data_IF_585289100593
#
_entry.id   IF_585289100593
#
_cell.length_a   1.000
_cell.length_b   1.000
_cell.length_c   1.000
_cell.angle_alpha   90.00
_cell.angle_beta   90.00
_cell.angle_gamma   90.00
#
_symmetry.space_group_name_H-M   'P 1'
#
loop_
_entity.id
_entity.type
_entity.pdbx_description
1 polymer ?
#
# COMPACT_ATOMS: atom_id res chain seq x y z
N UNK A 1 17.93 5.09 -26.74
CA UNK A 1 18.11 4.52 -25.16
C UNK A 1 17.16 6.04 -24.72
N UNK A 2 15.90 5.80 -24.27
CA UNK A 2 15.64 7.25 -23.53
C UNK A 2 16.65 7.61 -22.29
N UNK A 3 16.61 8.20 -21.80
CA UNK A 3 17.56 8.47 -20.81
C UNK A 3 17.25 8.14 -19.30
N UNK A 4 17.68 7.31 -18.88
CA UNK A 4 17.53 7.32 -17.29
C UNK A 4 17.96 8.52 -16.39
N UNK A 5 16.76 9.54 -16.34
CA UNK A 5 16.79 10.50 -15.10
C UNK A 5 15.57 10.76 -15.01
N UNK A 6 14.76 9.63 -14.46
CA UNK A 6 13.80 9.85 -13.11
C UNK A 6 14.54 11.37 -12.44
N UNK A 7 13.82 12.11 -12.42
CA UNK A 7 14.39 13.06 -11.63
C UNK A 7 13.26 13.67 -10.13
N UNK A 8 12.25 12.90 -10.32
CA UNK A 8 11.21 13.18 -9.15
C UNK A 8 12.05 12.16 -8.14
N UNK A 9 10.94 12.38 -6.70
CA UNK A 9 11.70 11.73 -6.07
C UNK A 9 10.46 10.99 -5.35
N UNK A 10 10.53 9.57 -5.28
CA UNK A 10 9.24 8.68 -4.72
C UNK A 10 9.53 7.96 -3.27
N UNK A 11 8.82 8.37 -2.11
CA UNK A 11 9.01 7.64 -1.04
C UNK A 11 7.68 7.32 -0.48
N UNK A 12 7.93 6.39 0.56
CA UNK A 12 6.66 5.58 0.96
C UNK A 12 7.02 6.20 2.64
N UNK A 13 6.00 5.80 3.22
CA UNK A 13 6.22 6.21 4.94
C UNK A 13 4.44 4.96 4.84
N UNK A 14 5.27 3.86 5.68
CA UNK A 14 4.25 2.88 6.15
C UNK A 14 3.70 3.16 7.76
N UNK A 15 2.36 3.19 7.69
CA UNK A 15 1.87 4.26 9.03
C UNK A 15 1.03 2.48 9.94
N UNK A 16 0.71 1.42 8.75
CA UNK A 16 0.05 0.31 9.89
C UNK A 16 -0.59 -0.22 8.74
N UNK A 17 -0.49 -1.62 8.88
CA UNK A 17 -1.29 -2.58 7.96
C UNK A 17 -1.17 -2.05 6.44
N UNK A 18 -2.21 -1.73 5.78
CA UNK A 18 -2.25 -1.23 4.18
C UNK A 18 -1.85 0.18 4.36
N UNK A 19 -2.53 1.36 5.30
CA UNK A 19 -2.29 2.66 5.75
C UNK A 19 -0.34 2.91 5.28
N UNK A 20 -0.54 4.21 4.38
CA UNK A 20 1.12 3.98 3.87
C UNK A 20 0.54 5.68 3.05
N UNK A 21 1.74 6.45 3.35
CA UNK A 21 1.95 7.29 2.46
C UNK A 21 2.94 7.31 1.14
N UNK A 22 2.52 7.57 0.20
CA UNK A 22 3.19 7.65 -0.89
C UNK A 22 3.41 8.97 -1.36
N UNK A 23 4.64 9.80 -1.42
CA UNK A 23 4.87 11.30 -2.18
C UNK A 23 5.82 10.30 -3.13
N UNK A 24 5.27 11.76 -3.87
CA UNK A 24 6.20 11.77 -6.14
C UNK A 24 6.03 13.11 -5.25
N UNK A 25 7.74 13.68 -5.51
CA UNK A 25 8.45 15.21 -5.23
C UNK A 25 7.10 15.52 -4.34
N UNK A 26 6.26 16.89 -4.55
CA UNK A 26 5.71 17.86 -3.28
C UNK A 26 4.40 16.99 -3.10
N UNK A 27 3.86 15.69 -3.85
CA UNK A 27 2.39 15.54 -4.10
C UNK A 27 2.62 14.61 -2.75
N UNK A 28 1.31 14.38 -2.01
CA UNK A 28 1.47 13.38 -0.67
C UNK A 28 -0.27 12.48 -0.97
N UNK A 29 -0.18 11.39 -1.05
CA UNK A 29 -1.51 10.44 -1.18
C UNK A 29 -1.40 9.37 0.08
N UNK A 30 -2.19 9.53 0.66
CA UNK A 30 -2.81 9.10 1.52
C UNK A 30 -3.36 7.39 0.97
N UNK A 31 -2.77 6.18 1.53
CA UNK A 31 -3.66 4.89 0.92
C UNK A 31 -4.32 4.30 1.60
N UNK A 32 -5.26 3.73 1.61
CA UNK A 32 -6.17 3.05 2.76
C UNK A 32 -6.13 3.35 4.39
N UNK A 33 -6.60 4.31 4.78
CA UNK A 33 -6.61 4.86 5.78
C UNK A 33 -7.38 4.21 6.93
N UNK A 34 -6.22 3.64 7.96
CA UNK A 34 -6.88 3.28 9.19
C UNK A 34 -5.90 3.84 10.24
N UNK A 35 -6.09 4.36 11.51
CA UNK A 35 -6.04 5.03 12.84
C UNK A 35 -6.31 4.48 14.05
N UNK A 36 -7.02 3.08 13.86
CA UNK A 36 -7.39 3.33 14.90
C UNK A 36 -6.72 2.18 16.04
N UNK A 37 -6.25 2.02 17.23
CA UNK A 37 -5.36 1.94 18.15
C UNK A 37 -5.43 0.21 17.90
N UNK A 38 -4.71 -0.22 18.03
CA UNK A 38 -4.34 -2.36 18.71
C UNK A 38 -5.56 -2.10 19.82
N UNK A 39 -6.27 -3.45 19.44
CA UNK A 39 -7.81 -3.88 20.14
C UNK A 39 -8.10 -5.20 19.21
N UNK A 40 -8.99 -5.65 19.89
CA UNK A 40 -10.69 -5.73 19.44
C UNK A 40 -11.31 -5.44 19.13
N UNK A 41 -11.98 -5.77 17.54
CA UNK A 41 -13.06 -5.39 16.65
C UNK A 41 -13.82 -5.95 16.51
N UNK A 42 -15.26 -6.11 17.08
CA UNK A 42 -16.18 -6.93 16.70
C UNK A 42 -16.84 -6.40 15.15
N UNK A 43 -17.17 -7.94 14.22
CA UNK A 43 -17.62 -7.57 13.26
C UNK A 43 -19.23 -7.92 13.37
N UNK A 44 -19.86 -7.17 11.87
CA UNK A 44 -21.22 -7.93 12.08
C UNK A 44 -21.12 -9.31 12.11
N UNK A 45 -21.93 -9.95 12.94
CA UNK A 45 -21.40 -11.48 12.22
C UNK A 45 -21.34 -12.12 13.18
N UNK A 46 -20.42 -11.62 14.69
CA UNK A 46 -19.88 -12.24 15.78
C UNK A 46 -18.54 -12.63 15.52
N UNK A 47 -17.86 -12.38 14.77
CA UNK A 47 -16.18 -12.29 14.17
C UNK A 47 -15.43 -11.62 15.08
N UNK A 48 -14.38 -11.61 15.36
CA UNK A 48 -13.28 -10.48 15.88
C UNK A 48 -11.85 -10.49 15.62
N UNK A 49 -11.80 -9.38 14.86
CA UNK A 49 -10.92 -8.95 14.23
C UNK A 49 -9.58 -8.55 15.17
N UNK A 50 -8.59 -8.52 15.43
CA UNK A 50 -7.52 -8.16 16.47
C UNK A 50 -6.25 -7.50 15.44
N UNK A 51 -6.61 -6.36 15.82
CA UNK A 51 -4.77 -5.35 15.39
C UNK A 51 -3.88 -5.16 16.46
N UNK A 52 -2.63 -6.12 16.27
CA UNK A 52 -1.67 -6.56 17.17
C UNK A 52 -0.85 -4.45 17.45
N UNK A 53 -0.91 -4.30 16.24
CA UNK A 53 0.12 -2.73 16.87
C UNK A 53 -0.38 -1.54 16.68
N UNK A 54 -0.18 -0.54 17.62
CA UNK A 54 -0.92 1.03 16.84
C UNK A 54 -0.19 1.77 16.24
N UNK A 55 -0.76 2.20 15.00
CA UNK A 55 -0.54 3.36 13.82
C UNK A 55 0.92 3.77 14.61
N UNK A 56 1.90 3.88 13.26
CA UNK A 56 3.15 4.73 13.76
C UNK A 56 2.90 5.99 14.06
N UNK A 57 1.99 6.64 13.40
CA UNK A 57 1.56 8.09 13.10
C UNK A 57 0.24 8.24 13.38
N UNK A 58 -0.02 8.71 14.67
CA UNK A 58 -1.64 9.56 14.43
C UNK A 58 -1.94 10.80 13.51
N UNK A 59 -3.57 11.22 13.27
CA UNK A 59 -3.71 11.81 12.12
C UNK A 59 -2.88 13.50 12.33
N UNK A 60 -2.56 13.65 13.53
CA UNK A 60 -1.85 14.77 13.70
C UNK A 60 -0.10 15.12 13.56
N UNK A 61 0.15 13.76 13.22
CA UNK A 61 1.64 13.55 12.47
C UNK A 61 1.54 13.13 11.35
N UNK A 62 0.62 13.45 10.42
CA UNK A 62 0.70 13.61 9.01
C UNK A 62 0.71 14.75 8.04
N UNK A 63 1.73 14.86 7.22
CA UNK A 63 1.91 15.54 6.94
C UNK A 63 0.92 16.25 5.72
N UNK A 64 0.79 17.19 5.12
CA UNK A 64 -0.48 17.68 4.20
C UNK A 64 -0.78 16.84 2.97
N UNK A 65 -2.09 16.16 3.24
CA UNK A 65 -2.28 15.22 2.12
C UNK A 65 -3.07 15.50 1.20
N UNK A 66 -2.77 15.64 -0.29
CA UNK A 66 -3.25 16.23 -1.11
C UNK A 66 -4.51 15.16 -2.13
N UNK A 67 -4.33 14.08 -2.02
CA UNK A 67 -5.21 12.70 -2.33
C UNK A 67 -5.51 11.61 -1.44
N UNK A 68 -6.71 11.29 -1.28
CA UNK A 68 -6.46 9.74 -0.64
C UNK A 68 -6.82 8.66 -1.65
N UNK A 69 -6.14 7.26 -2.01
CA UNK A 69 -6.66 6.02 -2.88
C UNK A 69 -6.86 5.28 -1.78
N UNK A 70 -8.20 4.91 -2.32
CA UNK A 70 -8.79 3.91 -1.35
C UNK A 70 -9.07 2.45 -1.99
N UNK A 71 -9.00 1.52 -1.62
CA UNK A 71 -9.09 -0.11 -2.60
C UNK A 71 -10.09 -0.16 -2.80
N UNK A 72 -10.61 -0.55 -1.12
CA UNK A 72 -12.07 -0.90 -1.38
C UNK A 72 -12.62 0.09 0.15
N UNK A 73 -13.80 -0.34 0.50
CA UNK A 73 -14.51 0.72 1.78
C UNK A 73 -15.26 -0.04 2.91
N UNK A 74 -15.24 -1.46 2.87
CA UNK A 74 -15.91 -2.43 2.92
C UNK A 74 -14.84 -3.20 4.40
N UNK A 75 -14.02 -2.79 4.24
CA UNK A 75 -13.52 -3.70 5.39
C UNK A 75 -12.53 -2.55 6.73
N UNK A 76 -12.49 -3.16 7.46
CA UNK A 76 -12.03 -1.81 8.33
C UNK A 76 -10.65 -1.70 8.87
N UNK A 77 -9.79 -3.03 8.08
CA UNK A 77 -8.61 -3.15 7.84
C UNK A 77 -7.88 -1.86 6.71
N UNK A 78 -9.28 -1.50 5.68
CA UNK A 78 -8.58 -0.30 4.79
C UNK A 78 -9.06 1.02 4.73
N UNK A 79 -10.58 0.89 5.89
CA UNK A 79 -10.93 1.80 6.22
C UNK A 79 -11.84 1.97 7.17
N UNK A 80 -11.40 2.96 8.12
CA UNK A 80 -11.63 2.96 9.66
C UNK A 80 -12.26 3.86 10.04
N UNK A 81 -13.02 4.21 11.57
CA UNK A 81 -13.66 5.51 11.78
C UNK A 81 -13.60 6.64 11.68
N UNK A 82 -11.60 6.49 11.92
CA UNK A 82 -10.71 7.63 11.92
C UNK A 82 -10.66 8.16 10.53
N UNK A 83 -10.08 7.12 9.56
CA UNK A 83 -10.17 7.21 8.35
C UNK A 83 -11.12 7.50 7.76
N UNK A 84 -12.59 7.04 7.88
CA UNK A 84 -13.75 7.85 7.21
C UNK A 84 -13.79 9.59 7.27
N UNK A 85 -13.37 9.39 8.39
CA UNK A 85 -13.72 11.35 8.74
C UNK A 85 -12.50 12.24 7.47
N UNK A 86 -11.47 11.27 7.24
CA UNK A 86 -10.56 11.72 6.51
C UNK A 86 -10.91 12.27 4.57
N UNK A 87 -12.29 11.46 4.58
CA UNK A 87 -13.20 11.77 3.02
C UNK A 87 -13.96 13.11 2.98
N UNK A 88 -14.40 13.64 4.65
CA UNK A 88 -15.14 15.05 4.54
C UNK A 88 -14.32 16.15 3.68
N UNK A 89 -15.27 16.39 2.15
CA UNK A 89 -14.87 17.95 1.89
C UNK A 89 -13.14 17.88 0.77
N UNK A 90 -12.96 16.37 0.05
CA UNK A 90 -12.34 16.88 -0.63
C UNK A 90 -12.58 16.26 -2.32
N UNK A 91 -11.72 16.51 -2.90
CA UNK A 91 -12.02 16.29 -4.60
C UNK A 91 -12.08 15.01 -4.41
N UNK A 92 -12.99 13.87 -5.76
CA UNK A 92 -12.71 12.59 -5.33
C UNK A 92 -12.05 12.28 -6.94
N UNK A 93 -10.85 12.23 -6.85
CA UNK A 93 -9.78 11.21 -8.14
C UNK A 93 -10.32 9.91 -8.20
N UNK A 94 -10.49 9.75 -9.88
CA UNK A 94 -11.11 8.14 -10.30
C UNK A 94 -9.58 7.57 -10.79
N UNK A 95 -9.03 6.57 -10.05
CA UNK A 95 -8.15 5.98 -10.12
C UNK A 95 -8.46 4.41 -11.32
N UNK A 96 -7.64 4.33 -11.53
CA UNK A 96 -7.85 2.80 -12.59
C UNK A 96 -7.19 1.81 -11.81
N UNK A 97 -8.47 1.31 -11.39
CA UNK A 97 -8.31 -0.53 -10.50
C UNK A 97 -7.51 -1.28 -11.14
N UNK A 98 -6.88 -1.97 -10.90
CA UNK A 98 -7.23 -3.47 -11.62
C UNK A 98 -7.36 -4.03 -10.73
N UNK A 99 -8.82 -4.87 -11.17
CA UNK A 99 -9.33 -5.96 -10.56
C UNK A 99 -8.14 -6.80 -10.18
N UNK A 100 -7.97 -7.42 -8.60
CA UNK A 100 -7.59 -8.79 -7.97
C UNK A 100 -8.70 -9.80 -7.35
N UNK A 101 -8.79 -10.57 -7.48
CA UNK A 101 -9.84 -11.13 -6.59
C UNK A 101 -8.28 -11.56 -5.11
N UNK A 102 -9.61 -11.15 -4.09
CA UNK A 102 -9.24 -11.16 -3.11
C UNK A 102 -9.77 -12.31 -2.19
N UNK A 103 -10.76 -13.13 -2.37
CA UNK A 103 -11.15 -13.92 -2.14
C UNK A 103 -12.29 -14.80 -3.11
N UNK A 104 -12.51 -15.79 -3.82
CA UNK A 104 -14.26 -16.19 -4.46
C UNK A 104 -15.30 -15.13 -4.05
N UNK A 105 -15.43 -14.47 -4.83
CA UNK A 105 -16.40 -13.07 -4.99
C UNK A 105 -16.44 -12.16 -4.21
N UNK A 106 -14.82 -11.51 -3.55
CA UNK A 106 -14.33 -10.62 -2.98
C UNK A 106 -13.55 -9.79 -3.64
N UNK A 107 -13.53 -8.53 -4.48
CA UNK A 107 -12.63 -7.85 -5.29
C UNK A 107 -12.08 -6.86 -4.39
N UNK A 108 -10.50 -6.94 -4.72
CA UNK A 108 -9.49 -5.94 -3.90
C UNK A 108 -8.75 -5.44 -5.20
N UNK A 109 -8.95 -3.80 -5.35
CA UNK A 109 -8.59 -2.88 -6.39
C UNK A 109 -7.01 -2.82 -5.97
N UNK A 110 -6.18 -3.03 -6.69
CA UNK A 110 -4.76 -2.81 -6.51
C UNK A 110 -4.67 -1.20 -7.84
N UNK A 111 -3.75 -0.63 -7.51
CA UNK A 111 -3.36 0.47 -8.31
C UNK A 111 -2.55 0.64 -8.73
N UNK A 112 -2.34 0.91 -10.11
CA UNK A 112 -0.79 1.01 -10.92
C UNK A 112 -0.36 2.18 -10.96
N UNK A 113 0.43 3.19 -10.68
CA UNK A 113 0.61 4.26 -11.53
C UNK A 113 1.80 3.68 -12.35
N UNK A 114 1.51 4.72 -13.87
CA UNK A 114 2.28 4.22 -14.66
C UNK A 114 2.58 5.38 -14.95
N UNK A 115 4.14 5.48 -15.72
CA UNK A 115 4.74 6.47 -16.46
C UNK A 115 5.53 6.06 -17.77
N UNK A 116 5.64 6.59 -18.81
CA UNK A 116 6.40 6.25 -20.18
C UNK A 116 7.76 5.40 -19.66
N UNK A 117 8.44 5.96 -18.44
CA UNK A 117 9.19 5.46 -18.00
C UNK A 117 9.42 4.20 -17.39
N UNK A 118 8.48 4.13 -16.57
CA UNK A 118 7.93 2.67 -16.14
C UNK A 118 7.70 1.24 -17.29
N UNK A 119 8.34 0.05 -16.84
CA UNK A 119 8.46 -1.00 -18.12
C UNK A 119 6.80 -1.41 -18.39
N UNK A 120 7.19 -1.11 -19.94
CA UNK A 120 5.92 -2.08 -20.48
C UNK A 120 6.58 -3.24 -21.16
N UNK A 121 5.43 -4.47 -21.19
CA UNK A 121 6.13 -5.52 -21.99
C UNK A 121 6.35 -4.99 -23.54
N UNK A 122 7.36 -5.26 -24.34
CA UNK A 122 7.28 -5.16 -25.59
C UNK A 122 6.15 -5.94 -26.66
N UNK A 123 5.87 -7.10 -25.84
CA UNK A 123 5.59 -7.64 -26.93
C UNK A 123 3.83 -7.68 -27.66
N UNK A 124 3.37 -7.00 -25.90
CA UNK A 124 1.70 -6.83 -26.13
C UNK A 124 1.36 -5.30 -25.75
N UNK A 125 2.34 -4.50 -24.96
CA UNK A 125 2.31 -3.44 -24.96
C UNK A 125 1.49 -2.81 -23.46
N UNK A 126 1.08 -3.86 -22.22
CA UNK A 126 0.30 -4.07 -21.31
C UNK A 126 1.45 -4.03 -19.84
N UNK A 127 1.17 -3.75 -18.76
CA UNK A 127 1.56 -3.37 -17.37
C UNK A 127 1.87 -5.07 -16.80
N UNK A 128 2.98 -5.28 -16.62
CA UNK A 128 3.23 -7.20 -16.25
C UNK A 128 3.25 -7.11 -14.35
N UNK A 129 2.26 -7.13 -13.67
CA UNK A 129 2.01 -6.70 -12.02
C UNK A 129 3.16 -7.31 -11.18
N UNK A 130 3.96 -8.42 -11.31
CA UNK A 130 4.93 -8.39 -9.82
C UNK A 130 6.49 -8.77 -10.37
N UNK A 131 6.24 -10.37 -11.05
CA UNK A 131 7.44 -10.81 -11.74
C UNK A 131 7.61 -9.91 -12.83
N UNK A 132 7.36 -9.64 -13.71
CA UNK A 132 7.55 -9.43 -14.89
C UNK A 132 7.31 -7.80 -15.47
N UNK A 133 6.73 -7.15 -14.29
CA UNK A 133 6.95 -5.57 -14.89
C UNK A 133 8.43 -5.11 -15.16
N UNK A 134 9.51 -5.75 -13.84
CA UNK A 134 11.07 -4.87 -14.51
C UNK A 134 11.09 -3.83 -13.12
N UNK A 135 9.91 -3.65 -12.54
CA UNK A 135 9.61 -2.91 -11.45
C UNK A 135 11.23 -3.35 -10.74
N UNK A 136 11.66 -1.83 -10.59
CA UNK A 136 13.18 -1.38 -10.14
C UNK A 136 13.44 -1.87 -8.92
N UNK A 137 12.22 -1.29 -8.12
CA UNK A 137 11.90 -1.43 -6.33
C UNK A 137 10.58 -1.79 -6.08
N UNK A 138 10.41 -2.67 -5.20
CA UNK A 138 9.07 -3.80 -4.30
C UNK A 138 9.09 -2.80 -2.65
N UNK A 139 8.57 -2.41 -2.60
CA UNK A 139 7.79 -2.83 -0.98
C UNK A 139 6.71 -3.20 -0.39
N UNK A 140 7.18 -4.31 0.43
CA UNK A 140 5.76 -5.33 0.87
C UNK A 140 5.04 -3.87 2.02
N UNK A 141 3.95 -4.56 1.54
CA UNK A 141 3.16 -3.36 2.73
C UNK A 141 2.10 -4.69 3.18
N UNK A 142 0.83 -4.45 4.16
CA UNK A 142 -0.20 -5.33 4.79
C UNK A 142 0.38 -6.32 4.66
N UNK A 143 1.19 -7.01 5.53
CA UNK A 143 1.51 -8.84 5.80
C UNK A 143 2.00 -8.49 7.19
N UNK A 144 1.70 -7.56 8.14
CA UNK A 144 2.12 -7.79 9.26
C UNK A 144 0.86 -7.17 9.99
N UNK A 145 1.03 -6.52 11.31
CA UNK A 145 -0.24 -6.04 12.17
C UNK A 145 -1.65 -6.66 12.52
N UNK A 146 -2.20 -7.64 12.11
CA UNK A 146 -3.53 -8.58 11.97
C UNK A 146 -3.16 -9.67 12.51
N UNK A 147 -3.79 -10.09 13.37
CA UNK A 147 -3.74 -11.72 13.66
C UNK A 147 -4.82 -12.89 12.90
N UNK A 148 -5.50 -11.88 11.89
CA UNK A 148 -5.76 -12.98 10.64
C UNK A 148 -5.18 -13.49 10.00
N UNK A 149 -3.95 -12.65 9.83
CA UNK A 149 -2.87 -12.82 8.60
C UNK A 149 -2.95 -14.68 8.69
N UNK A 150 -2.38 -15.46 7.50
CA UNK A 150 -2.39 -16.60 7.37
C UNK A 150 -0.94 -16.88 7.09
N UNK A 151 -0.74 -15.65 6.99
CA UNK A 151 0.87 -15.89 6.54
C UNK A 151 1.58 -14.71 7.36
N UNK A 152 2.61 -15.43 8.42
CA UNK A 152 3.90 -14.37 9.12
C UNK A 152 4.82 -13.23 8.27
N UNK A 153 4.79 -12.34 9.11
CA UNK A 153 5.97 -11.49 8.32
C UNK A 153 7.00 -11.75 8.28
N UNK A 154 7.63 -12.85 9.20
CA UNK A 154 9.00 -13.73 8.95
C UNK A 154 8.91 -14.60 7.77
N UNK A 155 8.02 -15.20 7.76
CA UNK A 155 7.70 -16.14 6.14
C UNK A 155 7.33 -15.37 4.86
N UNK A 156 6.77 -14.27 5.01
CA UNK A 156 7.30 -13.48 3.70
C UNK A 156 8.85 -12.47 3.49
N UNK A 157 9.18 -12.71 4.66
CA UNK A 157 10.63 -12.03 4.37
C UNK A 157 11.63 -12.98 4.26
N UNK A 158 11.32 -14.24 4.59
CA UNK A 158 12.07 -15.08 4.28
C UNK A 158 11.57 -15.68 2.53
N UNK A 159 10.51 -15.92 2.38
CA UNK A 159 10.21 -16.34 0.41
C UNK A 159 11.06 -14.99 -0.34
N UNK A 160 11.00 -13.65 -0.02
CA UNK A 160 11.07 -12.38 -0.62
C UNK A 160 13.03 -12.82 -0.69
N UNK A 161 13.02 -13.40 0.71
CA UNK A 161 14.93 -13.48 0.07
C UNK A 161 15.31 -14.57 -0.29
N UNK A 162 14.75 -15.48 -0.58
CA UNK A 162 15.12 -16.60 -1.36
C UNK A 162 14.74 -16.38 -2.79
N UNK A 163 14.16 -15.71 -2.87
CA UNK A 163 14.08 -15.07 -4.42
C UNK A 163 14.78 -14.34 -5.05
N UNK A 164 15.75 -15.37 -6.11
CA UNK A 164 17.22 -14.46 -6.51
C UNK A 164 16.44 -13.15 -7.55
N UNK A 165 15.28 -12.93 -8.41
CA UNK A 165 14.90 -12.45 -8.90
C UNK A 165 14.32 -10.65 -8.46
N UNK A 166 14.20 -11.28 -7.36
CA UNK A 166 13.08 -10.18 -6.36
C UNK A 166 14.06 -9.62 -5.36
N UNK A 167 14.74 -10.45 -4.07
CA UNK A 167 15.54 -9.88 -3.26
C UNK A 167 16.30 -8.33 -3.56
N UNK A 168 16.55 -8.40 -4.82
CA UNK A 168 17.77 -7.31 -4.58
C UNK A 168 17.13 -5.97 -4.86
N UNK A 169 15.45 -5.73 -4.94
CA UNK A 169 14.82 -4.84 -5.58
C UNK A 169 13.85 -5.01 -4.26
N UNK A 170 13.56 -5.75 -3.18
CA UNK A 170 13.00 -5.10 -1.55
C UNK A 170 13.60 -4.39 -1.04
N UNK A 171 12.44 -3.25 -0.95
CA UNK A 171 12.68 -2.06 0.10
C UNK A 171 12.06 -2.23 1.17
N UNK A 172 12.54 -2.80 2.16
CA UNK A 172 11.47 -2.70 3.38
C UNK A 172 11.81 -1.60 4.19
N UNK A 173 10.43 -0.79 4.61
CA UNK A 173 10.34 0.42 5.20
C UNK A 173 10.03 0.11 6.99
N UNK A 174 10.18 1.07 7.93
CA UNK A 174 10.11 0.89 9.15
C UNK A 174 8.90 1.69 9.25
N UNK A 175 7.88 1.45 9.99
CA UNK A 175 6.32 1.95 10.11
C UNK A 175 7.14 3.51 10.95
N UNK A 176 6.50 4.52 10.21
CA UNK A 176 6.24 5.78 10.79
C UNK A 176 8.00 7.06 10.05
N UNK A 177 8.92 5.76 9.42
CA UNK A 177 9.71 6.45 9.03
C UNK A 177 9.62 6.94 7.73
N UNK A 178 10.08 7.37 6.64
CA UNK A 178 10.25 8.05 5.85
C UNK A 178 11.44 7.60 4.73
N UNK A 179 10.89 6.61 3.62
CA UNK A 179 12.10 5.77 2.81
C UNK A 179 11.94 6.48 1.54
N UNK A 180 13.13 6.87 0.93
CA UNK A 180 13.13 7.15 -0.54
C UNK A 180 13.38 5.83 -1.27
N UNK A 181 12.77 5.26 -2.25
CA UNK A 181 12.76 4.43 -2.90
C UNK A 181 13.13 4.73 -4.22
N UNK A 182 12.52 5.52 -4.53
CA UNK A 182 13.23 6.54 -6.13
C UNK A 182 13.87 7.90 -6.18
#
# INVERSE_FOLDING_TARGET
MPSLSFKSSVSVTHITTATTILSIDDVNFLIDPTFDKKGDFEQQGGFVLTKTDDPALGLEGLPVIHAVLLSHEDHIDNLDTYGRTMLNGRHQFKITGTPTQHLPGGECTGFVLESPSFGVNEADGLPNLTRDIGAEKMVPLHFESWKHFTESGDDVRAELAADAAVKDKVVWVVPGEKTTVV
#
